data_IF_916261549441
#
_entry.id   IF_916261549441
#
_cell.length_a   1.000
_cell.length_b   1.000
_cell.length_c   1.000
_cell.angle_alpha   90.00
_cell.angle_beta   90.00
_cell.angle_gamma   90.00
#
_symmetry.space_group_name_H-M   'P 1'
#
loop_
_entity.id
_entity.type
_entity.pdbx_description
1 polymer ?
#
# COMPACT_ATOMS: atom_id res chain seq x y z
N UNK A 1 8.00 -14.78 6.12
CA UNK A 1 6.78 -14.46 5.38
C UNK A 1 7.22 -13.89 4.29
N UNK A 2 6.79 -14.39 3.42
CA UNK A 2 7.59 -13.35 2.29
C UNK A 2 7.38 -12.42 1.58
N UNK A 3 7.87 -11.10 1.25
CA UNK A 3 7.68 -9.65 1.28
C UNK A 3 6.36 -9.55 0.08
N UNK A 4 6.17 -10.24 -0.82
CA UNK A 4 5.01 -10.23 -2.03
C UNK A 4 3.77 -9.89 -1.46
N UNK A 5 3.51 -10.72 -0.14
CA UNK A 5 1.99 -10.57 0.40
C UNK A 5 1.74 -9.33 0.82
N UNK A 6 2.95 -8.41 1.59
CA UNK A 6 2.66 -7.12 1.66
C UNK A 6 2.17 -6.04 0.86
N UNK A 7 3.09 -6.34 -0.36
CA UNK A 7 2.69 -5.01 -1.31
C UNK A 7 1.68 -5.50 -2.14
N UNK A 8 0.80 -4.83 -2.51
CA UNK A 8 -0.43 -4.89 -3.66
C UNK A 8 0.32 -4.69 -4.97
N UNK A 9 -0.65 -5.61 -6.04
CA UNK A 9 -0.18 -5.62 -7.54
C UNK A 9 0.55 -3.99 -7.86
N UNK A 10 -0.34 -3.11 -7.72
CA UNK A 10 -0.20 -1.77 -8.16
C UNK A 10 1.08 -0.83 -7.12
N UNK A 11 1.54 -1.77 -6.36
CA UNK A 11 3.08 -0.68 -5.80
C UNK A 11 2.86 -0.56 -4.56
N UNK A 12 1.43 -0.15 -4.29
CA UNK A 12 1.29 -0.13 -2.78
C UNK A 12 1.46 -0.58 -1.62
N UNK A 13 2.68 -0.40 -0.32
CA UNK A 13 2.60 -1.29 1.04
C UNK A 13 1.83 -1.32 1.52
N UNK A 14 0.86 -2.28 2.04
CA UNK A 14 -0.02 -2.73 2.66
C UNK A 14 -0.61 -2.45 4.23
N UNK A 15 0.81 -2.40 4.41
CA UNK A 15 1.13 -2.14 6.03
C UNK A 15 1.01 -1.04 6.31
N UNK A 16 0.76 0.05 5.24
CA UNK A 16 0.68 1.66 5.35
C UNK A 16 -0.59 1.95 5.42
N UNK A 17 -1.13 0.77 5.18
CA UNK A 17 -2.85 1.18 5.21
C UNK A 17 -3.81 1.43 6.83
N UNK A 18 -4.76 1.83 6.76
CA UNK A 18 -5.11 1.95 8.08
C UNK A 18 -6.19 0.62 8.22
N UNK A 19 -6.75 0.24 7.55
CA UNK A 19 -7.27 -1.24 7.79
C UNK A 19 -6.74 -2.03 7.91
N UNK A 20 -4.99 -2.58 7.00
CA UNK A 20 -4.24 -3.10 7.65
C UNK A 20 -4.11 -3.06 8.77
N UNK A 21 -3.70 -1.90 9.51
CA UNK A 21 -3.28 -1.43 10.90
C UNK A 21 -4.22 -1.50 11.56
N UNK A 22 -5.40 -2.03 11.28
CA UNK A 22 -6.51 -2.31 12.79
C UNK A 22 -6.57 -3.64 12.94
N UNK A 23 -6.60 -3.50 14.45
CA UNK A 23 -6.46 -4.44 15.32
C UNK A 23 -7.78 -5.71 15.40
N UNK A 24 -8.72 -5.05 15.18
CA UNK A 24 -10.28 -5.43 15.55
C UNK A 24 -10.68 -5.82 14.26
N UNK A 25 -10.81 -5.32 12.82
CA UNK A 25 -11.08 -5.74 12.10
C UNK A 25 -10.12 -6.02 10.83
N UNK A 26 -8.79 -6.42 11.04
CA UNK A 26 -7.42 -6.69 10.28
C UNK A 26 -7.81 -7.07 8.90
N UNK A 27 -7.57 -6.22 8.06
CA UNK A 27 -7.27 -6.50 6.45
C UNK A 27 -6.08 -7.32 6.11
N UNK A 28 -5.57 -8.46 5.71
CA UNK A 28 -4.55 -8.97 5.30
C UNK A 28 -4.18 -8.56 4.33
N UNK A 29 -4.76 -7.40 3.61
CA UNK A 29 -3.71 -7.15 2.36
C UNK A 29 -4.16 -6.89 1.12
N UNK A 30 -4.06 -6.86 -0.13
CA UNK A 30 -5.11 -7.13 -1.72
C UNK A 30 -4.10 -8.49 -2.29
N UNK A 31 -3.50 -8.68 -1.83
CA UNK A 31 -3.14 -9.92 -2.46
C UNK A 31 -3.29 -11.19 -1.24
N UNK A 32 -4.63 -10.97 -0.17
CA UNK A 32 -4.29 -12.28 0.75
C UNK A 32 -5.55 -12.59 -0.26
N UNK A 33 -5.25 -14.23 -0.04
CA UNK A 33 -6.64 -15.09 -0.49
C UNK A 33 -7.38 -15.75 1.29
N UNK A 34 -6.97 -14.95 2.10
CA UNK A 34 -7.75 -15.96 3.28
C UNK A 34 -7.64 -14.77 4.10
N UNK A 35 -9.20 -14.45 4.87
CA UNK A 35 -9.30 -13.12 5.72
C UNK A 35 -10.42 -12.44 4.91
N UNK A 36 -10.81 -11.38 5.61
CA UNK A 36 -11.89 -10.45 5.42
C UNK A 36 -11.10 -8.80 4.61
N UNK A 37 -10.70 -9.40 3.13
CA UNK A 37 -10.34 -7.73 2.32
C UNK A 37 -11.17 -6.34 2.72
N UNK A 38 -10.72 -5.35 2.90
CA UNK A 38 -11.73 -4.21 2.85
C UNK A 38 -12.28 -4.23 1.24
N UNK A 39 -14.09 -4.22 1.76
CA UNK A 39 -14.62 -3.75 0.42
C UNK A 39 -13.72 -2.98 -0.67
N UNK A 40 -13.04 -1.74 -0.32
CA UNK A 40 -12.86 -1.45 -1.46
C UNK A 40 -11.58 -1.23 -2.14
N UNK A 41 -10.97 -2.34 -1.66
CA UNK A 41 -9.92 -3.16 -1.95
C UNK A 41 -10.41 -4.62 -2.86
N UNK A 42 -11.51 -5.07 -2.39
CA UNK A 42 -12.06 -6.41 -2.93
C UNK A 42 -12.30 -5.85 -4.25
N UNK A 43 -12.72 -4.79 -4.36
CA UNK A 43 -13.60 -4.20 -5.62
C UNK A 43 -12.96 -3.38 -6.14
N UNK A 44 -11.54 -3.37 -6.47
CA UNK A 44 -10.33 -2.71 -7.15
C UNK A 44 -10.02 -3.63 -8.27
N UNK A 45 -10.42 -2.65 -9.29
CA UNK A 45 -10.19 -3.11 -10.93
C UNK A 45 -8.89 -3.11 -11.23
N UNK A 46 -7.85 -2.45 -10.48
CA UNK A 46 -6.35 -2.49 -10.66
C UNK A 46 -5.87 -4.12 -10.05
N UNK A 47 -6.45 -4.37 -8.86
CA UNK A 47 -5.79 -5.54 -7.90
C UNK A 47 -6.85 -6.83 -9.12
N UNK A 48 -8.06 -6.54 -9.26
CA UNK A 48 -8.74 -7.98 -9.92
C UNK A 48 -8.39 -7.68 -11.16
N UNK A 49 -7.19 -6.79 -12.03
CA UNK A 49 -7.18 -7.52 -13.28
C UNK A 49 -6.03 -7.98 -13.44
N UNK A 50 -6.58 -9.23 -14.36
CA UNK A 50 -5.98 -10.46 -15.17
C UNK A 50 -5.19 -10.30 -16.27
N UNK A 51 -4.47 -9.32 -16.67
CA UNK A 51 -3.44 -9.01 -17.56
C UNK A 51 -2.00 -8.54 -16.96
N UNK A 52 -2.08 -8.58 -15.37
CA UNK A 52 -1.05 -8.66 -14.91
C UNK A 52 -0.17 -10.20 -13.73
N UNK A 53 1.00 -10.60 -13.85
CA UNK A 53 1.08 -11.45 -13.01
C UNK A 53 0.97 -11.24 -11.69
N UNK A 54 2.16 -10.58 -11.49
CA UNK A 54 2.19 -10.19 -9.97
C UNK A 54 2.22 -8.66 -10.02
N UNK A 55 2.84 -8.05 -10.59
CA UNK A 55 2.30 -6.37 -10.71
C UNK A 55 2.39 -5.70 -11.88
N UNK A 56 1.79 -4.67 -11.52
CA UNK A 56 0.87 -4.06 -12.54
C UNK A 56 2.32 -3.97 -13.98
N UNK A 57 3.64 -3.26 -12.95
CA UNK A 57 4.90 -3.18 -14.54
C UNK A 57 5.09 -4.15 -15.20
N UNK A 58 4.54 -5.16 -15.07
CA UNK A 58 4.61 -6.67 -16.04
C UNK A 58 3.84 -6.76 -17.18
N UNK A 59 3.01 -6.06 -17.09
CA UNK A 59 1.73 -5.77 -18.22
C UNK A 59 2.36 -5.02 -19.34
N UNK A 60 1.74 -5.53 -20.85
CA UNK A 60 1.90 -4.88 -21.81
C UNK A 60 1.54 -3.31 -21.77
N UNK A 61 0.89 -2.83 -21.30
CA UNK A 61 -0.35 -1.85 -21.23
C UNK A 61 0.46 -1.23 -20.33
N UNK A 62 1.68 -1.27 -19.58
CA UNK A 62 2.12 -0.28 -18.42
C UNK A 62 2.47 0.83 -19.26
N UNK A 63 2.60 1.99 -18.45
CA UNK A 63 1.42 2.30 -17.53
C UNK A 63 0.50 2.66 -17.83
N UNK A 64 -0.90 1.60 -18.20
CA UNK A 64 -2.51 1.54 -18.41
C UNK A 64 -2.81 3.24 -17.80
N UNK A 65 -4.02 3.20 -17.99
CA UNK A 65 -5.13 4.48 -17.66
C UNK A 65 -5.49 4.25 -16.10
N UNK A 66 -5.69 3.16 -16.47
CA UNK A 66 -6.50 2.43 -14.82
C UNK A 66 -5.22 3.28 -13.70
N UNK A 67 -4.40 2.80 -13.82
CA UNK A 67 -3.19 2.81 -13.17
C UNK A 67 -2.50 4.27 -12.97
N UNK A 68 -2.38 4.95 -13.89
CA UNK A 68 -2.25 6.59 -13.88
C UNK A 68 -3.40 7.45 -13.50
N UNK A 69 -4.58 7.08 -13.27
CA UNK A 69 -5.52 7.49 -12.58
C UNK A 69 -5.81 7.45 -11.24
N UNK A 70 -5.17 5.92 -10.50
CA UNK A 70 -5.21 5.60 -9.24
C UNK A 70 -3.97 6.28 -8.98
N UNK A 71 -2.84 6.65 -9.41
CA UNK A 71 -1.76 7.21 -9.18
C UNK A 71 -1.84 8.63 -8.39
N UNK A 72 -2.59 9.11 -9.66
CA UNK A 72 -2.95 10.66 -9.38
C UNK A 72 -3.44 10.94 -7.83
N UNK A 73 -4.72 9.67 -7.87
CA UNK A 73 -5.69 9.95 -6.45
C UNK A 73 -4.62 9.62 -5.37
N UNK A 74 -3.92 8.98 -5.50
CA UNK A 74 -2.71 8.80 -4.26
C UNK A 74 -1.67 9.55 -3.80
N UNK A 75 -0.87 10.66 -5.09
CA UNK A 75 -0.37 11.54 -4.87
C UNK A 75 -1.04 12.87 -4.23
N UNK A 76 -2.55 12.68 -4.69
CA UNK A 76 -3.50 14.26 -3.94
C UNK A 76 -4.05 13.92 -2.67
N UNK A 77 -4.53 12.76 -2.18
CA UNK A 77 -4.50 12.21 -0.97
C UNK A 77 -3.93 11.86 0.26
N UNK A 78 -2.51 11.25 -0.50
CA UNK A 78 -1.81 10.57 0.56
C UNK A 78 0.13 11.05 0.51
N UNK A 79 -0.13 11.73 -0.87
CA UNK A 79 1.64 12.06 -1.10
C UNK A 79 2.41 11.30 -1.37
N UNK A 80 1.83 9.89 -2.01
CA UNK A 80 2.46 8.97 -2.23
C UNK A 80 2.26 8.77 -3.67
N UNK A 81 3.29 8.08 -4.51
CA UNK A 81 3.24 8.05 -6.01
C UNK A 81 3.44 6.39 -5.78
N UNK A 82 2.59 5.87 -6.83
CA UNK A 82 2.42 4.34 -7.15
C UNK A 82 3.33 4.38 -8.08
N UNK A 83 3.22 5.04 -9.63
CA UNK A 83 4.13 4.59 -10.21
C UNK A 83 5.72 4.08 -10.00
N UNK A 84 6.12 5.47 -9.05
CA UNK A 84 7.46 5.47 -8.63
C UNK A 84 8.00 4.32 -7.93
N UNK A 85 6.74 3.86 -7.08
CA UNK A 85 6.70 2.78 -5.85
C UNK A 85 6.87 1.55 -7.00
N UNK A 86 6.41 1.29 -8.04
CA UNK A 86 6.17 0.12 -8.85
C UNK A 86 7.86 0.10 -9.34
N UNK A 87 8.61 1.62 -9.76
CA UNK A 87 9.59 1.65 -10.45
C UNK A 87 10.91 1.62 -9.59
N UNK A 88 10.45 1.48 -8.70
CA UNK A 88 11.52 1.04 -7.45
C UNK A 88 11.31 -0.13 -7.15
N UNK A 89 10.46 -1.21 -6.95
CA UNK A 89 10.40 -2.25 -6.54
C UNK A 89 10.76 -3.17 -7.82
N UNK A 90 10.72 -2.66 -8.90
CA UNK A 90 11.20 -3.38 -10.29
C UNK A 90 13.13 -3.23 -10.30
N UNK A 91 13.21 -2.35 -9.98
CA UNK A 91 14.96 -1.57 -10.05
C UNK A 91 15.74 -2.48 -9.04
N UNK A 92 15.18 -2.36 -7.46
CA UNK A 92 15.81 -2.35 -6.16
C UNK A 92 15.30 -3.79 -5.42
N UNK A 93 13.74 -4.49 -6.28
CA UNK A 93 13.49 -5.25 -5.49
C UNK A 93 12.62 -4.94 -3.93
N UNK A 94 11.37 -5.58 -3.80
CA UNK A 94 10.32 -5.72 -2.86
C UNK A 94 11.04 -5.30 -1.54
N UNK A 95 12.47 -6.15 -1.14
CA UNK A 95 12.79 -6.06 0.15
C UNK A 95 13.34 -4.71 0.63
N UNK A 96 13.66 -4.35 -0.14
CA UNK A 96 15.03 -2.98 -0.48
C UNK A 96 13.65 -1.55 -0.67
N UNK A 97 12.36 -2.12 -1.28
CA UNK A 97 11.67 -0.64 -1.03
C UNK A 97 10.18 -1.10 0.09
N UNK A 98 10.71 -2.03 0.73
CA UNK A 98 9.78 -2.51 2.45
C UNK A 98 10.68 -1.60 3.04
N UNK A 99 11.64 -2.00 3.05
CA UNK A 99 12.81 -1.04 4.60
C UNK A 99 12.88 0.51 4.29
N UNK A 100 12.66 0.98 2.52
CA UNK A 100 12.54 1.87 2.11
C UNK A 100 11.52 2.97 2.58
N UNK A 101 10.49 2.36 2.61
CA UNK A 101 8.97 2.23 2.94
C UNK A 101 9.03 2.92 4.45
N UNK A 102 9.15 1.75 5.27
CA UNK A 102 9.75 1.72 6.78
C UNK A 102 10.30 2.41 6.95
N UNK A 103 11.67 3.33 6.78
CA UNK A 103 12.24 4.12 7.23
C UNK A 103 11.60 5.49 6.58
N UNK A 104 10.62 5.79 5.85
CA UNK A 104 9.74 6.51 5.33
C UNK A 104 8.56 7.44 6.12
N UNK A 105 8.46 6.65 6.97
CA UNK A 105 6.94 6.38 7.33
C UNK A 105 6.89 5.71 8.79
N UNK A 106 7.93 5.71 9.40
CA UNK A 106 8.03 5.20 10.85
C UNK A 106 7.76 6.78 11.67
N UNK A 107 7.02 6.07 12.83
CA UNK A 107 7.12 7.64 13.80
C UNK A 107 8.17 7.83 14.28
N UNK A 108 8.66 8.67 14.65
CA UNK A 108 9.79 9.37 15.28
C UNK A 108 9.63 9.47 16.46
N UNK A 109 8.09 9.57 17.05
CA UNK A 109 7.95 10.06 18.92
C UNK A 109 8.02 7.98 18.91
N UNK A 110 7.72 7.30 18.39
CA UNK A 110 7.21 6.40 19.02
C UNK A 110 7.94 4.29 18.25
N UNK A 111 8.28 5.13 17.26
CA UNK A 111 9.08 4.06 16.29
C UNK A 111 8.31 3.33 15.78
N UNK A 112 6.78 3.41 15.67
CA UNK A 112 6.01 2.37 14.85
C UNK A 112 5.58 2.96 13.70
N UNK A 113 5.22 2.06 12.72
CA UNK A 113 5.13 2.27 11.41
C UNK A 113 4.04 2.90 11.03
N UNK A 114 3.53 4.29 10.84
CA UNK A 114 2.33 5.41 10.62
C UNK A 114 1.73 4.96 9.78
N UNK A 115 0.40 4.95 9.49
CA UNK A 115 -0.45 5.15 8.29
C UNK A 115 -0.67 6.11 7.10
N UNK A 116 -0.54 6.06 5.91
CA UNK A 116 -0.37 7.12 5.33
C UNK A 116 -2.09 7.73 5.18
N UNK A 117 -2.99 7.30 5.94
CA UNK A 117 -4.53 7.55 5.69
C UNK A 117 -4.36 8.81 6.88
N UNK A 118 -3.87 9.23 7.97
CA UNK A 118 -3.98 10.18 9.15
C UNK A 118 -2.67 11.00 8.87
N UNK A 119 -3.06 12.38 9.14
CA UNK A 119 -1.62 13.43 9.38
C UNK A 119 -1.06 12.83 10.70
N UNK A 120 -1.90 12.46 11.47
CA UNK A 120 -1.34 11.77 13.36
C UNK A 120 -0.56 10.08 13.27
N UNK A 121 0.44 10.25 14.28
CA UNK A 121 0.03 8.98 14.83
C UNK A 121 -0.80 8.39 15.22
N UNK A 122 -1.34 7.37 14.61
CA UNK A 122 -2.38 6.42 15.13
C UNK A 122 -1.99 5.61 16.63
N UNK A 123 -0.73 5.80 16.59
CA UNK A 123 -0.10 4.94 18.03
C UNK A 123 0.25 5.87 19.25
N UNK A 124 0.65 6.95 19.18
CA UNK A 124 1.22 7.49 20.28
C UNK A 124 0.63 9.55 20.43
N UNK A 125 -0.31 9.65 19.47
CA UNK A 125 -1.53 11.14 18.61
C UNK A 125 -2.50 10.67 18.52
N UNK A 126 -2.92 9.53 19.04
CA UNK A 126 -4.75 9.70 19.07
C UNK A 126 -4.99 10.39 20.60
N UNK A 127 -4.84 11.44 20.92
CA UNK A 127 -5.47 12.61 21.50
C UNK A 127 -6.93 12.10 21.34
N UNK A 128 -7.71 11.51 21.89
CA UNK A 128 -9.24 11.60 21.45
C UNK A 128 -9.43 12.90 21.70
N UNK A 129 -10.51 12.94 20.85
CA UNK A 129 -11.28 14.37 20.60
C UNK A 129 -12.33 13.57 21.59
N UNK A 130 -12.08 14.40 22.71
CA UNK A 130 -13.06 14.77 23.27
C UNK A 130 -14.75 15.55 22.38
#
# INVERSE_FOLDING_TARGET
>A
MGSITTIAPCGINCTLCHAFQDVKKKCPGCRSKIGVIRKSCLNCAISNCDKKTNYCFECMEYPCKQLKYLDKQYQLRYKMNILENLDYIRQKGEEAFIVSQNEKYTCPDCGKLRTVHYDYCIYCKQEKKK
#
